data_IF_324012320874
#
_entry.id   IF_324012320874
#
_cell.length_a   1.000
_cell.length_b   1.000
_cell.length_c   1.000
_cell.angle_alpha   90.00
_cell.angle_beta   90.00
_cell.angle_gamma   90.00
#
_symmetry.space_group_name_H-M   'P 1'
#
loop_
_entity.id
_entity.type
_entity.pdbx_description
1 polymer ?
#
# COMPACT_ATOMS: atom_id res chain seq x y z
N UNK A 1 -1.49 8.05 25.20
CA UNK A 1 -0.61 8.80 23.82
C UNK A 1 0.48 7.31 23.61
N UNK A 2 -0.46 5.82 23.61
CA UNK A 2 0.63 4.91 23.28
C UNK A 2 0.14 4.40 21.70
N UNK A 3 -0.98 5.05 21.27
CA UNK A 3 -1.44 3.95 20.06
C UNK A 3 -0.60 4.44 18.78
N UNK A 4 0.51 5.84 18.78
CA UNK A 4 1.06 6.71 17.88
C UNK A 4 2.23 5.68 17.31
N UNK A 5 3.06 5.65 18.09
CA UNK A 5 4.39 4.70 18.13
C UNK A 5 4.27 3.18 17.70
N UNK A 6 3.01 2.48 18.01
CA UNK A 6 2.96 1.38 17.39
C UNK A 6 2.42 1.27 16.17
N UNK A 7 1.82 2.01 15.95
CA UNK A 7 1.05 1.96 14.06
C UNK A 7 2.54 2.51 13.14
N UNK A 8 3.08 3.40 13.63
CA UNK A 8 4.57 3.81 12.74
C UNK A 8 5.39 2.55 12.86
N UNK A 9 5.42 1.66 13.63
CA UNK A 9 6.36 0.85 13.46
C UNK A 9 5.98 -0.39 12.98
N UNK A 10 4.37 -0.88 12.69
CA UNK A 10 3.79 -1.33 11.63
C UNK A 10 4.04 -1.31 10.37
N UNK A 11 3.23 0.58 10.13
CA UNK A 11 3.25 1.07 9.05
C UNK A 11 4.94 1.36 8.14
N UNK A 12 5.95 1.08 8.96
CA UNK A 12 7.73 1.14 8.22
C UNK A 12 7.80 -0.04 7.98
N UNK A 13 6.86 -1.44 8.89
CA UNK A 13 7.51 -2.57 7.91
C UNK A 13 6.81 -2.93 6.80
N UNK A 14 5.32 -2.58 6.73
CA UNK A 14 4.66 -2.60 5.99
C UNK A 14 5.22 -2.00 4.38
N UNK A 15 5.91 -0.61 4.99
CA UNK A 15 6.36 -0.20 3.57
C UNK A 15 7.37 -1.13 3.01
N UNK A 16 8.70 -1.08 4.05
CA UNK A 16 9.89 -1.54 3.45
C UNK A 16 9.71 -3.19 3.03
N UNK A 17 8.45 -3.91 2.98
CA UNK A 17 8.42 -5.22 2.52
C UNK A 17 7.88 -4.73 1.26
N UNK A 18 6.76 -3.69 0.84
CA UNK A 18 6.65 -3.25 -0.44
C UNK A 18 7.46 -2.52 -1.34
N UNK A 19 8.33 -2.19 -0.91
CA UNK A 19 9.46 -1.84 -1.58
C UNK A 19 10.75 -2.85 -2.24
N UNK A 20 10.30 -3.74 -1.82
CA UNK A 20 11.21 -5.21 -1.68
C UNK A 20 10.67 -5.74 -2.47
N UNK A 21 9.30 -6.11 -2.43
CA UNK A 21 8.44 -6.63 -3.66
C UNK A 21 8.27 -5.63 -4.85
N UNK A 22 8.44 -4.88 -4.94
CA UNK A 22 8.20 -3.91 -5.93
C UNK A 22 9.41 -3.77 -6.68
N UNK A 23 10.71 -4.29 -5.87
CA UNK A 23 11.61 -4.18 -6.98
C UNK A 23 12.42 -5.48 -7.15
N UNK A 24 11.62 -6.63 -6.82
CA UNK A 24 11.31 -8.28 -7.16
C UNK A 24 10.66 -8.10 -8.38
N UNK A 25 9.60 -7.58 -8.42
CA UNK A 25 8.59 -7.24 -9.45
C UNK A 25 9.13 -6.94 -10.80
N UNK A 26 9.90 -5.68 -10.73
CA UNK A 26 10.51 -4.82 -11.69
C UNK A 26 11.55 -5.79 -12.60
N UNK A 27 12.60 -6.28 -11.47
CA UNK A 27 13.37 -7.34 -11.73
C UNK A 27 13.05 -8.68 -12.32
N UNK A 28 11.81 -9.27 -12.19
CA UNK A 28 11.39 -10.50 -12.87
C UNK A 28 10.63 -10.06 -14.40
N UNK A 29 10.17 -8.91 -14.43
CA UNK A 29 9.53 -8.34 -15.56
C UNK A 29 10.39 -7.95 -16.47
N UNK A 30 11.80 -7.22 -16.20
CA UNK A 30 12.43 -6.03 -16.82
C UNK A 30 14.12 -7.06 -17.05
N UNK A 31 14.48 -7.89 -16.26
CA UNK A 31 15.79 -8.21 -15.97
C UNK A 31 16.14 -8.18 -14.73
N UNK A 32 17.05 -8.89 -14.09
CA UNK A 32 17.93 -8.89 -12.97
C UNK A 32 18.54 -7.55 -12.78
N UNK A 33 18.16 -6.65 -11.62
CA UNK A 33 19.09 -5.63 -11.85
C UNK A 33 18.33 -3.90 -12.02
N UNK A 34 17.50 -4.38 -12.96
CA UNK A 34 16.83 -3.29 -13.52
C UNK A 34 16.85 -2.49 -12.54
N UNK A 35 15.52 -2.84 -11.18
CA UNK A 35 14.93 -1.93 -10.31
C UNK A 35 15.69 -1.20 -9.67
N UNK A 36 16.98 -1.48 -9.29
CA UNK A 36 18.69 -0.82 -9.15
C UNK A 36 18.77 0.16 -10.13
N UNK A 37 19.05 -0.20 -11.29
CA UNK A 37 19.27 0.84 -12.22
C UNK A 37 18.19 2.33 -11.91
N UNK A 38 16.66 1.90 -12.03
CA UNK A 38 15.59 2.55 -12.30
C UNK A 38 14.55 3.06 -11.25
N UNK A 39 15.34 3.48 -9.94
CA UNK A 39 14.88 3.47 -8.28
C UNK A 39 13.85 4.30 -8.81
N UNK A 40 13.13 5.09 -9.85
CA UNK A 40 12.03 5.98 -9.64
C UNK A 40 11.10 4.59 -9.73
N UNK A 41 11.22 3.60 -10.77
CA UNK A 41 9.87 2.87 -11.16
C UNK A 41 9.53 2.30 -9.67
N UNK A 42 10.51 1.79 -8.85
CA UNK A 42 10.36 1.16 -7.35
C UNK A 42 9.12 2.63 -6.50
N UNK A 43 9.56 3.69 -6.66
CA UNK A 43 8.87 4.71 -5.98
C UNK A 43 7.73 5.02 -6.75
N UNK A 44 7.41 4.85 -8.08
CA UNK A 44 6.40 5.14 -8.19
C UNK A 44 5.37 3.88 -8.39
N UNK A 45 5.61 2.82 -8.79
CA UNK A 45 5.03 1.73 -7.98
C UNK A 45 4.90 2.07 -6.11
N UNK A 46 5.38 1.79 -5.35
CA UNK A 46 4.92 2.03 -4.23
C UNK A 46 3.80 3.23 -4.07
N UNK A 47 4.17 4.05 -4.45
CA UNK A 47 2.88 5.32 -4.58
C UNK A 47 1.68 4.54 -5.45
N UNK A 48 1.77 3.80 -6.61
CA UNK A 48 0.44 3.43 -6.81
C UNK A 48 -0.17 2.27 -6.06
N UNK A 49 0.60 1.27 -5.45
CA UNK A 49 0.43 0.88 -4.41
C UNK A 49 -0.34 0.99 -2.61
N UNK A 50 0.46 2.65 -2.61
CA UNK A 50 0.01 3.11 -1.63
C UNK A 50 -1.88 3.56 -1.88
N UNK A 51 -1.95 4.42 -3.33
CA UNK A 51 -3.25 4.50 -4.20
C UNK A 51 -3.99 3.84 -3.60
N UNK A 52 -3.90 2.25 -4.21
CA UNK A 52 -5.03 1.52 -4.59
C UNK A 52 -5.51 0.76 -2.93
N UNK A 53 -3.96 0.30 -1.85
CA UNK A 53 -5.00 0.55 -0.76
C UNK A 53 -5.46 1.49 0.28
N UNK A 54 -5.59 2.78 -0.05
CA UNK A 54 -6.50 3.28 0.39
C UNK A 54 -7.88 3.75 -0.15
N UNK A 55 -7.82 3.16 -1.70
CA UNK A 55 -9.22 3.41 -2.32
C UNK A 55 -9.85 1.88 -1.72
N UNK A 56 -9.36 0.90 -1.81
CA UNK A 56 -9.48 -0.43 -0.78
C UNK A 56 -10.39 -0.15 0.21
N UNK A 57 -9.02 0.38 1.03
CA UNK A 57 -10.13 0.77 2.47
C UNK A 57 -11.75 1.62 2.40
N UNK A 58 -11.11 3.20 1.73
CA UNK A 58 -12.34 4.09 1.44
C UNK A 58 -13.74 2.45 1.05
N UNK A 59 -13.54 2.10 -0.41
CA UNK A 59 -14.37 1.07 -0.37
C UNK A 59 -15.14 0.39 0.77
N UNK A 60 -14.23 -0.13 1.26
CA UNK A 60 -14.62 -1.46 2.38
C UNK A 60 -15.26 -0.68 3.73
N UNK A 61 -15.37 0.79 3.79
CA UNK A 61 -16.07 2.09 4.73
C UNK A 61 -17.01 2.13 4.38
N UNK A 62 -17.38 2.22 2.96
CA UNK A 62 -18.49 2.34 2.28
C UNK A 62 -19.48 0.98 2.15
N UNK A 63 -19.36 0.27 1.91
CA UNK A 63 -20.07 -0.94 2.07
C UNK A 63 -20.23 -0.96 3.50
N UNK A 64 -19.37 -1.05 4.11
CA UNK A 64 -19.49 -1.13 5.92
C UNK A 64 -21.00 -0.41 6.45
N UNK A 65 -21.12 0.99 5.50
CA UNK A 65 -22.20 1.86 5.77
C UNK A 65 -23.44 1.20 4.97
N UNK A 66 -23.19 1.16 3.85
CA UNK A 66 -24.57 0.83 3.46
C UNK A 66 -25.34 -0.21 4.03
N UNK A 67 -24.44 -0.97 4.86
CA UNK A 67 -25.04 -2.29 5.56
C UNK A 67 -25.43 -1.65 6.54
N UNK A 68 -25.49 -0.79 7.05
CA UNK A 68 -25.92 -0.37 8.47
C UNK A 68 -27.30 0.11 8.13
N UNK A 69 -28.58 -0.33 9.50
CA UNK A 69 -29.77 -0.31 9.68
C UNK A 69 -30.15 1.04 9.21
N UNK A 70 -29.15 1.89 9.66
CA UNK A 70 -29.67 3.17 9.62
C UNK A 70 -29.14 3.76 8.63
N UNK A 71 -29.30 3.39 7.60
CA UNK A 71 -28.72 4.78 6.55
C UNK A 71 -29.44 4.95 5.64
N UNK A 72 -31.10 4.50 5.15
CA UNK A 72 -31.73 4.51 4.66
C UNK A 72 -33.18 4.72 5.54
N UNK A 73 -32.91 5.87 6.62
CA UNK A 73 -34.04 6.90 7.35
C UNK A 73 -34.29 8.31 7.32
#
# INVERSE_FOLDING_TARGET
MLEAGMVEKKSAGSAALWMREAAEVIDKQFGDGYASAHPELVAGFMQAAAIDQAGMYIRSLVETLDLWPGSLS
#
